data_IF_202918212841
#
_entry.id   IF_202918212841
#
_cell.length_a   1.000
_cell.length_b   1.000
_cell.length_c   1.000
_cell.angle_alpha   90.00
_cell.angle_beta   90.00
_cell.angle_gamma   90.00
#
_symmetry.space_group_name_H-M   'P 1'
#
loop_
_entity.id
_entity.type
_entity.pdbx_description
1 polymer ?
#
# COMPACT_ATOMS: atom_id res chain seq x y z
N UNK A 1 -30.17 11.99 5.49
CA UNK A 1 -29.39 12.34 5.12
C UNK A 1 -28.18 11.40 4.75
N UNK A 2 -28.61 9.71 4.13
CA UNK A 2 -27.50 8.55 4.30
C UNK A 2 -26.02 9.33 3.79
N UNK A 3 -25.29 9.34 5.36
CA UNK A 3 -23.84 9.21 4.85
C UNK A 3 -22.99 8.27 4.28
N UNK A 4 -23.25 8.73 3.20
CA UNK A 4 -22.19 7.45 1.98
C UNK A 4 -21.29 7.56 1.93
N UNK A 5 -20.81 7.36 3.16
CA UNK A 5 -19.35 7.37 3.69
C UNK A 5 -18.08 6.53 2.50
N UNK A 6 -17.73 7.82 1.81
CA UNK A 6 -16.95 7.50 0.82
C UNK A 6 -15.57 7.05 2.07
N UNK A 7 -15.25 5.90 2.30
CA UNK A 7 -14.51 5.01 3.50
C UNK A 7 -12.65 5.24 2.65
N UNK A 8 -12.34 6.54 2.70
CA UNK A 8 -11.13 6.60 2.53
C UNK A 8 -10.27 5.62 3.28
N UNK A 9 -9.26 4.98 2.24
CA UNK A 9 -8.57 3.73 3.40
C UNK A 9 -7.27 4.67 2.98
N UNK A 10 -6.44 5.14 3.44
CA UNK A 10 -5.04 5.88 3.16
C UNK A 10 -3.81 4.36 3.15
N UNK A 11 -2.83 4.70 1.65
CA UNK A 11 -2.24 3.89 1.91
C UNK A 11 -0.42 4.48 1.94
N UNK A 12 -0.21 3.88 3.41
CA UNK A 12 1.10 4.56 3.86
C UNK A 12 2.34 3.78 3.27
N UNK A 13 2.90 4.40 2.95
CA UNK A 13 4.43 3.33 2.30
C UNK A 13 5.83 3.87 2.88
N UNK A 14 5.96 2.86 3.70
CA UNK A 14 7.52 3.13 4.37
C UNK A 14 8.29 2.27 4.11
N UNK A 15 9.73 3.47 3.73
CA UNK A 15 11.06 2.43 3.40
C UNK A 15 11.63 1.67 4.53
N UNK A 16 11.48 0.52 4.48
CA UNK A 16 12.50 -0.02 5.49
C UNK A 16 14.15 -0.08 5.32
N UNK A 17 15.03 0.52 6.18
CA UNK A 17 16.49 0.32 5.99
C UNK A 17 16.89 -0.61 6.74
N UNK A 18 16.21 -1.09 7.69
CA UNK A 18 16.42 -2.40 8.64
C UNK A 18 15.53 -3.18 9.35
N UNK A 19 15.47 -4.05 10.35
CA UNK A 19 14.09 -4.70 10.72
C UNK A 19 13.23 -3.66 11.40
N UNK A 20 14.18 -2.73 12.34
CA UNK A 20 14.19 -1.65 13.44
C UNK A 20 13.12 -0.01 12.85
N UNK A 21 14.30 0.33 11.61
CA UNK A 21 14.17 1.14 10.94
C UNK A 21 13.15 1.17 9.95
N UNK A 22 12.25 2.06 9.72
CA UNK A 22 11.49 2.24 8.82
C UNK A 22 10.88 3.88 8.77
N UNK A 23 10.74 4.02 8.03
CA UNK A 23 10.48 5.80 7.74
C UNK A 23 9.49 5.61 6.80
N UNK A 24 8.29 6.58 7.48
CA UNK A 24 7.45 6.90 6.83
C UNK A 24 7.51 8.13 5.46
N UNK A 25 7.18 8.12 3.92
CA UNK A 25 8.02 8.78 2.88
C UNK A 25 6.78 8.93 2.01
N UNK A 26 5.44 8.03 1.95
CA UNK A 26 4.54 8.37 0.81
C UNK A 26 3.19 7.95 1.87
N UNK A 27 2.28 9.21 0.99
CA UNK A 27 0.99 8.60 1.88
C UNK A 27 -0.07 8.76 0.25
N UNK A 28 -0.33 7.47 -0.18
CA UNK A 28 -1.44 7.86 -1.37
C UNK A 28 -3.26 7.94 -0.31
N UNK A 29 -3.63 8.45 -1.15
CA UNK A 29 -5.36 8.70 -0.83
C UNK A 29 -5.94 7.19 -1.50
N UNK A 30 -6.08 5.92 -1.02
CA UNK A 30 -6.81 5.31 -1.88
C UNK A 30 -8.47 5.23 -1.84
N UNK A 31 -8.91 5.88 -2.67
CA UNK A 31 -10.36 5.32 -3.20
C UNK A 31 -10.88 4.11 -2.94
N UNK A 32 -11.90 4.47 -1.69
CA UNK A 32 -12.27 3.53 -0.77
C UNK A 32 -13.19 2.12 -2.41
N UNK A 33 -13.56 2.47 -3.09
CA UNK A 33 -13.86 1.40 -3.81
C UNK A 33 -13.05 0.20 -4.41
N UNK A 34 -11.91 -0.13 -4.10
CA UNK A 34 -11.20 -1.24 -4.01
C UNK A 34 -10.46 -1.74 -2.97
N UNK A 35 -10.89 -1.07 -1.87
CA UNK A 35 -10.53 -1.54 -0.41
C UNK A 35 -12.10 -2.18 0.47
N UNK A 36 -12.58 -3.10 -0.16
CA UNK A 36 -13.07 -3.92 -0.01
C UNK A 36 -13.07 -5.50 0.96
N UNK A 37 -13.02 -5.58 1.84
CA UNK A 37 -12.82 -7.10 2.56
C UNK A 37 -14.31 -7.53 2.08
N UNK A 38 -15.18 -6.66 1.74
CA UNK A 38 -16.66 -7.17 1.05
C UNK A 38 -16.90 -8.30 0.59
N UNK A 39 -16.05 -8.95 -0.67
CA UNK A 39 -15.82 -10.64 -1.20
C UNK A 39 -15.44 -11.28 0.08
N UNK A 40 -17.01 -11.84 0.88
CA UNK A 40 -17.08 -13.08 1.50
C UNK A 40 -15.98 -14.25 1.24
N UNK A 41 -14.95 -14.32 2.31
CA UNK A 41 -14.25 -15.41 1.62
C UNK A 41 -13.01 -15.06 1.50
N UNK A 42 -12.61 -14.03 0.86
CA UNK A 42 -11.12 -13.74 0.73
C UNK A 42 -10.33 -13.79 1.97
N UNK A 43 -8.99 -14.30 1.68
CA UNK A 43 -8.15 -14.06 2.77
C UNK A 43 -7.21 -12.70 2.80
N UNK A 44 -6.67 -12.12 3.52
CA UNK A 44 -5.79 -11.33 3.48
C UNK A 44 -4.63 -11.55 2.82
N UNK A 45 -4.17 -12.34 2.78
CA UNK A 45 -3.56 -12.68 1.61
C UNK A 45 -3.84 -12.69 0.16
N UNK A 46 -5.08 -12.98 -0.10
CA UNK A 46 -5.20 -13.19 -1.10
C UNK A 46 -5.85 -11.69 -1.76
N UNK A 47 -5.93 -10.55 -0.87
CA UNK A 47 -6.07 -9.12 -1.14
C UNK A 47 -5.07 -9.03 -1.50
N UNK A 48 -3.79 -9.33 -0.51
CA UNK A 48 -2.87 -8.30 -0.46
C UNK A 48 -2.08 -8.78 -2.00
N UNK A 49 -2.27 -10.27 -2.59
CA UNK A 49 -1.69 -10.47 -4.30
C UNK A 49 -2.62 -9.79 -5.62
N UNK A 50 -3.57 -9.59 -4.79
CA UNK A 50 -4.77 -9.10 -5.93
C UNK A 50 -4.99 -7.26 -6.53
N UNK A 51 -4.55 -6.73 -5.18
CA UNK A 51 -5.15 -5.80 -5.32
C UNK A 51 -3.65 -4.67 -4.39
N UNK A 52 -3.16 -5.32 -3.27
CA UNK A 52 -2.32 -4.09 -2.72
C UNK A 52 -0.67 -4.30 -3.84
N UNK A 53 -0.52 -5.34 -4.42
CA UNK A 53 1.14 -5.43 -4.54
C UNK A 53 0.78 -5.05 -6.03
N UNK A 54 0.02 -4.95 -7.00
CA UNK A 54 0.17 -4.56 -8.51
C UNK A 54 0.13 -2.54 -7.67
N UNK A 55 -0.98 -2.06 -7.14
CA UNK A 55 -0.94 -0.79 -6.87
C UNK A 55 0.06 -0.27 -6.55
N UNK A 56 0.76 -1.24 -5.32
CA UNK A 56 1.90 0.04 -4.72
C UNK A 56 3.29 -0.10 -5.46
N UNK A 57 3.57 -1.22 -6.47
CA UNK A 57 4.42 -1.86 -8.03
C UNK A 57 4.05 0.36 -8.33
N UNK A 58 2.91 0.33 -9.19
CA UNK A 58 2.32 1.09 -10.13
C UNK A 58 2.82 2.72 -9.03
N UNK A 59 2.38 2.73 -8.02
CA UNK A 59 2.72 4.10 -7.38
C UNK A 59 4.15 4.55 -6.84
N UNK A 60 5.07 3.43 -6.67
CA UNK A 60 6.30 3.25 -6.88
C UNK A 60 6.92 3.82 -7.75
N UNK A 61 6.23 3.34 -8.43
CA UNK A 61 6.98 3.35 -10.11
C UNK A 61 6.79 4.64 -10.64
N UNK A 62 5.68 5.56 -10.69
CA UNK A 62 5.05 6.88 -10.54
C UNK A 62 6.03 7.96 -9.54
N UNK A 63 6.25 7.42 -8.55
CA UNK A 63 6.82 8.17 -7.84
C UNK A 63 8.87 8.05 -7.55
N UNK A 64 9.23 7.37 -8.88
CA UNK A 64 10.05 7.19 -9.29
C UNK A 64 11.28 6.39 -7.92
N UNK A 65 10.44 5.68 -7.00
CA UNK A 65 11.08 5.38 -5.47
C UNK A 65 12.28 4.75 -5.45
N UNK A 66 13.03 4.85 -4.28
CA UNK A 66 14.54 4.01 -4.26
C UNK A 66 14.21 2.68 -4.64
N UNK A 67 14.96 1.83 -4.69
CA UNK A 67 14.89 0.20 -4.43
C UNK A 67 15.13 0.65 -3.10
N UNK A 68 14.77 -1.18 -2.78
CA UNK A 68 14.88 -1.86 -1.30
C UNK A 68 13.39 -2.54 -0.81
N UNK A 69 13.09 -2.65 0.20
CA UNK A 69 12.12 -3.36 0.60
C UNK A 69 11.09 -1.76 1.30
N UNK A 70 9.88 -2.15 1.23
CA UNK A 70 9.03 -1.43 1.33
C UNK A 70 7.83 -2.25 2.24
N UNK A 71 7.17 -1.08 2.71
CA UNK A 71 5.85 -1.50 3.73
C UNK A 71 4.79 -0.16 3.34
N UNK A 72 4.29 -1.44 2.61
CA UNK A 72 2.59 -0.58 2.63
C UNK A 72 1.65 -0.80 3.33
N UNK A 73 1.37 0.41 4.03
CA UNK A 73 0.27 -0.33 5.21
C UNK A 73 -1.39 0.35 4.85
N UNK A 74 -2.05 -0.69 4.51
CA UNK A 74 -3.67 0.38 4.78
C UNK A 74 -4.02 0.70 5.89
N UNK A 75 -3.92 1.91 6.02
CA UNK A 75 -4.74 2.54 7.47
C UNK A 75 -6.63 2.63 7.17
N UNK A 76 -7.03 2.58 8.35
CA UNK A 76 -8.51 3.38 8.67
C UNK A 76 -8.09 4.52 9.58
N UNK A 77 -8.71 5.66 9.01
CA UNK A 77 -8.56 7.03 9.60
C UNK A 77 -9.58 7.04 10.23
N UNK A 78 -9.75 7.01 11.67
CA UNK A 78 -11.08 7.39 12.42
C UNK A 78 -11.00 8.94 13.43
N UNK A 79 -11.48 9.74 13.93
CA UNK A 79 -11.40 10.96 14.50
C UNK A 79 -10.54 11.01 15.46
N UNK A 80 -10.26 9.66 16.30
CA UNK A 80 -9.59 9.95 17.32
C UNK A 80 -8.20 8.89 17.64
N UNK A 81 -8.52 8.09 16.24
CA UNK A 81 -7.02 7.18 16.08
C UNK A 81 -6.86 6.59 14.41
N UNK A 82 -5.96 6.19 14.40
CA UNK A 82 -5.35 5.70 13.10
C UNK A 82 -5.24 3.48 13.28
N UNK A 83 -6.23 2.75 12.77
CA UNK A 83 -6.51 1.43 12.35
C UNK A 83 -5.55 0.81 11.14
N UNK A 84 -4.62 0.20 11.81
CA UNK A 84 -3.66 -0.83 10.74
C UNK A 84 -4.40 -1.94 10.59
N UNK A 85 -4.92 -1.98 8.71
CA UNK A 85 -5.82 -3.05 8.23
C UNK A 85 -5.23 -4.35 8.28
N UNK A 86 -3.87 -3.73 7.10
CA UNK A 86 -3.05 -4.77 6.38
C UNK A 86 -1.96 -3.80 6.11
N UNK A 87 -0.75 -4.68 6.61
CA UNK A 87 0.54 -4.67 6.04
C UNK A 87 1.14 -5.26 5.01
N UNK A 88 1.78 -4.77 3.91
CA UNK A 88 2.69 -5.48 2.64
C UNK A 88 3.67 -5.45 2.50
N UNK A 89 4.56 -6.32 2.40
CA UNK A 89 6.02 -6.27 2.60
C UNK A 89 6.37 -6.61 1.09
N UNK A 90 7.41 -5.21 0.97
CA UNK A 90 7.72 -5.32 -0.93
C UNK A 90 9.36 -5.03 -1.13
N UNK A 91 9.76 -6.15 -2.10
CA UNK A 91 10.99 -5.21 -2.57
C UNK A 91 10.98 -4.96 -4.35
N UNK A 92 11.21 -3.81 -4.21
CA UNK A 92 11.53 -2.86 -5.21
C UNK A 92 13.11 -3.38 -5.83
N UNK A 93 13.09 -3.79 -6.70
CA UNK A 93 14.26 -3.94 -7.60
C UNK A 93 14.73 -3.10 -8.02
N UNK A 94 15.65 -2.50 -8.97
CA UNK A 94 16.08 -1.45 -9.37
C UNK A 94 15.19 -2.44 -10.96
N UNK A 95 14.51 -1.30 -11.85
CA UNK A 95 14.34 -1.67 -12.97
C UNK A 95 16.03 -2.22 -13.64
N UNK A 96 15.53 -3.46 -14.26
CA UNK A 96 16.43 -3.52 -15.53
C UNK A 96 16.82 -3.30 -16.33
N UNK A 97 18.00 -2.10 -16.52
CA UNK A 97 18.36 -1.75 -17.58
C UNK A 97 18.54 -2.72 -18.41
N UNK A 98 17.36 -2.55 -19.66
CA UNK A 98 17.77 -3.85 -20.77
C UNK A 98 18.10 -3.14 -21.50
N UNK A 99 19.89 -3.18 -21.53
CA UNK A 99 20.94 -2.88 -22.12
C UNK A 99 20.33 -3.44 -23.58
N UNK A 100 20.17 -2.01 -24.86
CA UNK A 100 19.76 -2.31 -26.10
C UNK A 100 20.97 -2.48 -26.45
N UNK A 101 21.78 -3.86 -26.71
CA UNK A 101 22.72 -3.88 -27.43
C UNK A 101 22.73 -4.08 -28.53
#
# INVERSE_FOLDING_TARGET
MSARWRRHYPLEYRREFSKYERVLLYIEKADGSGFCFHKKGRSRTQWHQDYARPRAADFLDRKAAEPGIWLVTTVRVLPDKRLTLCTARFRRTPERVIDKN
#
